data_IF_466846302589
#
_entry.id   IF_466846302589
#
_cell.length_a   1.000
_cell.length_b   1.000
_cell.length_c   1.000
_cell.angle_alpha   90.00
_cell.angle_beta   90.00
_cell.angle_gamma   90.00
#
_symmetry.space_group_name_H-M   'P 1'
#
loop_
_entity.id
_entity.type
_entity.pdbx_description
1 polymer ?
#
# COMPACT_ATOMS: atom_id res chain seq x y z
N UNK A 1 65.83 2.60 12.82
CA UNK A 1 64.90 1.35 13.48
C UNK A 1 63.49 1.93 12.81
N UNK A 2 63.28 1.31 11.46
CA UNK A 2 61.97 1.21 10.44
C UNK A 2 60.93 0.72 11.20
N UNK A 3 59.72 1.77 11.63
CA UNK A 3 58.39 0.73 11.40
C UNK A 3 58.01 -0.04 10.37
N UNK A 4 58.78 -1.29 10.38
CA UNK A 4 58.39 -2.51 9.17
C UNK A 4 57.71 -4.04 9.68
N UNK A 5 58.32 -4.00 11.05
CA UNK A 5 57.92 -5.41 11.71
C UNK A 5 56.51 -5.45 12.84
N UNK A 6 55.45 -5.67 12.52
CA UNK A 6 54.30 -5.42 13.48
C UNK A 6 53.52 -6.40 12.59
N UNK A 7 53.56 -6.73 11.19
CA UNK A 7 52.19 -7.04 10.82
C UNK A 7 52.12 -8.98 10.21
N UNK A 8 52.96 -9.65 10.47
CA UNK A 8 52.86 -10.97 10.98
C UNK A 8 52.38 -11.82 11.50
N UNK A 9 51.03 -12.15 10.87
CA UNK A 9 49.81 -13.45 11.77
C UNK A 9 48.92 -12.85 12.06
N UNK A 10 48.07 -11.86 10.79
CA UNK A 10 46.52 -12.16 10.79
C UNK A 10 46.33 -13.56 9.78
N UNK A 11 45.75 -14.76 10.92
CA UNK A 11 45.07 -16.03 9.44
C UNK A 11 44.32 -15.02 9.18
N UNK A 12 44.68 -15.39 7.36
CA UNK A 12 43.54 -14.79 6.33
C UNK A 12 42.64 -15.81 5.95
N UNK A 13 41.67 -15.44 7.38
CA UNK A 13 40.27 -16.14 7.14
C UNK A 13 40.19 -15.91 4.87
N UNK A 14 39.97 -16.48 4.72
CA UNK A 14 39.33 -16.16 3.23
C UNK A 14 37.95 -15.19 3.30
N UNK A 15 37.97 -14.07 3.31
CA UNK A 15 36.50 -13.53 2.67
C UNK A 15 35.88 -13.97 1.76
N UNK A 16 34.76 -14.36 2.38
CA UNK A 16 34.04 -14.95 0.94
C UNK A 16 33.40 -13.75 0.84
N UNK A 17 33.94 -14.12 -0.92
CA UNK A 17 33.41 -13.00 -2.05
C UNK A 17 32.17 -12.95 -1.94
N UNK A 18 31.38 -11.33 -1.70
CA UNK A 18 29.79 -11.53 -2.42
C UNK A 18 29.75 -11.06 -3.55
N UNK A 19 29.30 -11.22 -4.74
CA UNK A 19 28.68 -10.39 -6.15
C UNK A 19 27.30 -9.49 -5.17
N UNK A 20 27.94 -8.55 -5.77
CA UNK A 20 26.48 -7.44 -5.54
C UNK A 20 26.14 -7.45 -6.95
N UNK A 21 24.73 -6.60 -7.00
CA UNK A 21 24.07 -6.68 -8.67
C UNK A 21 22.87 -5.82 -8.07
N UNK A 22 23.27 -4.22 -8.79
CA UNK A 22 21.54 -4.07 -8.79
C UNK A 22 21.32 -4.26 -10.29
N UNK A 23 19.68 -3.88 -10.36
CA UNK A 23 19.22 -4.07 -12.02
C UNK A 23 18.17 -3.47 -11.55
N UNK A 24 18.45 -2.06 -12.96
CA UNK A 24 17.56 -1.23 -12.98
C UNK A 24 16.61 -1.81 -14.52
N UNK A 25 15.31 -1.70 -13.71
CA UNK A 25 13.84 -2.39 -14.93
C UNK A 25 13.48 -1.55 -15.56
N UNK A 26 13.43 -2.11 -16.60
CA UNK A 26 12.61 -0.73 -17.62
C UNK A 26 12.05 -1.70 -18.81
N UNK A 27 10.96 -0.78 -19.20
CA UNK A 27 10.69 -1.40 -20.68
C UNK A 27 10.75 -1.70 -21.84
N UNK A 28 12.49 -1.21 -22.18
CA UNK A 28 13.17 -1.39 -23.63
C UNK A 28 14.15 -1.84 -23.13
N UNK A 29 14.63 -1.91 -21.52
CA UNK A 29 15.77 -3.20 -20.92
C UNK A 29 16.25 -3.50 -20.08
N UNK A 30 17.17 -3.85 -19.21
CA UNK A 30 17.30 -4.05 -17.82
C UNK A 30 18.98 -3.67 -17.80
N UNK A 31 19.02 -2.82 -17.24
CA UNK A 31 20.38 -2.64 -16.69
C UNK A 31 21.12 -3.48 -15.57
N UNK A 32 21.82 -3.79 -15.57
CA UNK A 32 22.35 -4.81 -14.35
C UNK A 32 24.26 -4.09 -14.04
N UNK A 33 24.22 -3.48 -13.13
CA UNK A 33 25.70 -3.04 -12.27
C UNK A 33 25.67 -3.55 -11.46
N UNK A 34 27.08 -4.75 -11.61
CA UNK A 34 27.71 -5.14 -10.35
C UNK A 34 28.93 -5.52 -10.20
N UNK A 35 29.26 -5.84 -8.38
CA UNK A 35 30.97 -5.52 -8.38
C UNK A 35 30.77 -6.83 -6.94
N UNK A 36 32.33 -7.61 -6.97
CA UNK A 36 32.62 -8.35 -6.09
C UNK A 36 33.01 -7.58 -5.18
N UNK A 37 32.98 -8.13 -3.75
CA UNK A 37 33.21 -7.36 -2.45
C UNK A 37 34.61 -7.07 -2.24
N UNK A 38 35.04 -8.35 -2.80
CA UNK A 38 36.60 -7.82 -2.87
C UNK A 38 37.62 -6.76 -4.18
N UNK A 39 36.66 -6.20 -4.96
CA UNK A 39 36.89 -5.08 -6.56
C UNK A 39 36.35 -3.91 -6.16
N UNK A 40 37.23 -2.84 -6.78
CA UNK A 40 36.50 -1.62 -6.85
C UNK A 40 36.15 -1.18 -8.68
N UNK A 41 36.41 -2.10 -9.52
CA UNK A 41 35.90 -2.32 -11.16
C UNK A 41 34.17 -2.65 -10.80
N UNK A 42 33.54 -1.62 -11.31
CA UNK A 42 32.16 -2.09 -11.53
C UNK A 42 32.02 -2.64 -12.64
N UNK A 43 31.27 -3.51 -13.28
CA UNK A 43 30.75 -3.85 -14.25
C UNK A 43 29.11 -3.63 -14.38
N UNK A 44 29.20 -3.11 -16.03
CA UNK A 44 27.46 -2.66 -16.16
C UNK A 44 27.37 -3.70 -17.64
N UNK A 45 25.69 -4.49 -17.37
CA UNK A 45 25.85 -4.98 -18.96
C UNK A 45 23.76 -5.13 -18.68
N UNK A 46 23.76 -4.25 -20.33
CA UNK A 46 22.73 -4.55 -20.81
C UNK A 46 21.90 -5.62 -20.89
N UNK A 47 20.44 -6.25 -20.43
CA UNK A 47 19.51 -7.67 -20.86
C UNK A 47 18.56 -6.88 -21.60
N UNK A 48 18.04 -7.83 -22.58
CA UNK A 48 16.55 -7.40 -22.76
C UNK A 48 15.83 -7.60 -21.92
N UNK A 49 14.99 -6.28 -22.32
CA UNK A 49 13.34 -6.21 -21.23
C UNK A 49 13.01 -7.87 -21.01
N UNK A 50 12.22 -8.16 -19.40
CA UNK A 50 11.76 -9.17 -19.42
C UNK A 50 12.87 -10.58 -19.17
N UNK A 51 14.04 -10.24 -19.49
CA UNK A 51 14.89 -11.60 -19.74
C UNK A 51 15.72 -12.02 -18.36
N UNK A 52 14.42 -12.61 -17.28
CA UNK A 52 14.76 -12.77 -15.87
C UNK A 52 15.70 -14.52 -16.38
N UNK A 53 15.83 -15.09 -17.12
CA UNK A 53 16.22 -16.37 -17.34
C UNK A 53 17.88 -15.61 -17.53
N UNK A 54 17.62 -14.71 -18.71
CA UNK A 54 19.40 -14.44 -19.23
C UNK A 54 19.79 -13.61 -18.12
N UNK A 55 18.85 -12.71 -17.22
CA UNK A 55 19.54 -12.33 -15.72
C UNK A 55 20.32 -12.90 -15.27
N UNK A 56 19.44 -14.23 -14.40
CA UNK A 56 20.06 -15.62 -13.74
C UNK A 56 21.31 -16.09 -14.44
N UNK A 57 21.16 -16.36 -16.06
CA UNK A 57 22.51 -17.12 -16.74
C UNK A 57 23.64 -15.95 -16.32
N UNK A 58 23.38 -14.56 -16.74
CA UNK A 58 24.61 -13.27 -16.38
C UNK A 58 25.23 -13.42 -14.85
N UNK A 59 24.20 -13.81 -14.04
CA UNK A 59 24.40 -13.28 -12.53
C UNK A 59 25.41 -14.91 -12.19
N UNK A 60 24.82 -16.18 -12.53
CA UNK A 60 25.37 -17.31 -12.15
C UNK A 60 27.08 -17.10 -12.85
N UNK A 61 27.40 -16.95 -14.30
CA UNK A 61 28.52 -16.85 -14.93
C UNK A 61 28.82 -15.70 -14.01
N UNK A 62 29.03 -14.51 -13.79
CA UNK A 62 29.80 -13.57 -13.10
C UNK A 62 29.69 -13.73 -11.77
N UNK A 63 29.06 -14.46 -10.93
CA UNK A 63 29.43 -15.57 -9.85
C UNK A 63 30.57 -16.37 -9.75
N UNK A 64 30.57 -17.42 -10.80
CA UNK A 64 31.51 -18.63 -11.49
C UNK A 64 33.04 -17.91 -11.33
N UNK A 65 33.05 -16.26 -12.33
CA UNK A 65 34.07 -16.11 -12.67
C UNK A 65 35.04 -15.10 -11.65
N UNK A 66 33.91 -14.89 -10.71
CA UNK A 66 34.52 -14.29 -9.48
C UNK A 66 34.98 -15.64 -8.41
N UNK A 67 34.79 -16.39 -8.57
CA UNK A 67 34.46 -17.52 -7.27
C UNK A 67 34.04 -16.51 -6.43
N UNK A 68 32.70 -16.50 -6.55
CA UNK A 68 31.88 -15.64 -5.63
C UNK A 68 31.29 -16.57 -4.70
N UNK A 69 30.98 -16.83 -2.90
CA UNK A 69 30.22 -17.87 -2.69
C UNK A 69 28.92 -17.87 -2.53
N UNK A 70 28.10 -16.51 -2.54
CA UNK A 70 27.20 -16.12 -2.87
C UNK A 70 26.77 -14.60 -3.82
N UNK A 71 25.68 -14.46 -4.46
CA UNK A 71 24.99 -13.59 -5.31
C UNK A 71 23.75 -12.89 -4.60
N UNK A 72 24.36 -11.23 -4.48
CA UNK A 72 22.88 -11.03 -3.79
C UNK A 72 22.89 -9.44 -4.83
N UNK A 73 21.11 -9.89 -5.23
CA UNK A 73 21.07 -8.82 -6.37
C UNK A 73 19.28 -7.93 -5.70
N UNK A 74 19.69 -6.71 -6.01
CA UNK A 74 18.30 -6.09 -5.80
C UNK A 74 17.54 -4.86 -6.90
N UNK A 75 16.83 -4.49 -6.41
CA UNK A 75 16.15 -3.65 -7.16
C UNK A 75 15.07 -2.53 -7.31
N UNK A 76 14.93 -1.70 -7.55
CA UNK A 76 13.84 -0.70 -6.79
C UNK A 76 12.31 -1.09 -7.09
N UNK A 77 11.15 -1.12 -6.12
CA UNK A 77 10.40 -1.55 -6.02
C UNK A 77 9.44 -0.37 -7.22
N UNK A 78 8.95 -0.98 -8.10
CA UNK A 78 8.62 -0.37 -9.35
C UNK A 78 7.50 -1.08 -10.32
N UNK A 79 7.65 -1.09 -11.89
CA UNK A 79 6.25 -1.36 -12.44
C UNK A 79 6.32 -2.77 -12.80
N UNK A 80 7.58 -3.79 -12.73
CA UNK A 80 7.00 -4.91 -12.77
C UNK A 80 6.85 -5.43 -11.23
N UNK A 81 6.84 -5.15 -10.38
CA UNK A 81 6.41 -5.44 -9.13
C UNK A 81 7.35 -6.93 -8.89
N UNK A 82 6.58 -7.71 -8.16
CA UNK A 82 7.30 -8.53 -7.49
C UNK A 82 7.84 -10.14 -8.02
N UNK A 83 7.21 -10.18 -9.39
CA UNK A 83 7.77 -11.32 -10.02
C UNK A 83 9.36 -11.32 -10.38
N UNK A 84 10.11 -10.27 -10.81
CA UNK A 84 11.64 -10.18 -10.61
C UNK A 84 12.15 -11.05 -9.61
N UNK A 85 11.71 -10.60 -8.54
CA UNK A 85 12.20 -11.42 -7.00
C UNK A 85 11.91 -12.73 -6.76
N UNK A 86 10.50 -13.03 -7.58
CA UNK A 86 10.27 -14.36 -7.19
C UNK A 86 10.99 -15.72 -8.17
N UNK A 87 10.94 -15.32 -9.32
CA UNK A 87 11.97 -15.56 -10.22
C UNK A 87 13.51 -15.70 -9.92
N UNK A 88 13.90 -14.88 -10.01
CA UNK A 88 15.26 -15.04 -9.15
C UNK A 88 15.26 -15.57 -7.53
N UNK A 89 14.61 -15.84 -6.88
CA UNK A 89 14.56 -16.26 -5.68
C UNK A 89 14.48 -18.26 -5.90
N UNK A 90 13.47 -18.33 -6.40
CA UNK A 90 13.12 -19.31 -7.08
C UNK A 90 14.44 -20.16 -7.95
N UNK A 91 15.23 -19.32 -8.36
CA UNK A 91 16.72 -19.54 -8.59
C UNK A 91 17.80 -19.96 -7.64
N UNK A 92 17.68 -20.08 -6.78
CA UNK A 92 18.39 -19.42 -5.45
C UNK A 92 19.24 -18.09 -5.51
N UNK A 93 18.81 -17.01 -6.09
CA UNK A 93 19.57 -15.85 -5.75
C UNK A 93 18.86 -14.84 -4.37
N UNK A 94 19.76 -14.27 -3.79
CA UNK A 94 19.28 -13.79 -2.91
C UNK A 94 19.29 -12.44 -3.26
N UNK A 95 17.33 -11.90 -3.15
CA UNK A 95 17.29 -10.54 -3.37
C UNK A 95 16.80 -9.83 -2.76
N UNK A 96 17.04 -8.30 -3.10
CA UNK A 96 16.56 -7.15 -1.98
C UNK A 96 15.84 -6.41 -2.65
N UNK A 97 14.73 -5.89 -2.67
CA UNK A 97 13.73 -5.36 -3.09
C UNK A 97 13.78 -3.88 -2.40
N UNK A 98 13.86 -2.78 -2.97
CA UNK A 98 14.35 -1.31 -2.40
C UNK A 98 12.85 -0.75 -2.19
N UNK A 99 12.42 0.17 -1.38
CA UNK A 99 11.91 1.39 -1.24
C UNK A 99 12.59 2.46 -1.78
N UNK A 100 12.42 3.02 -3.32
CA UNK A 100 12.58 4.15 -4.05
C UNK A 100 13.09 5.29 -2.64
N UNK A 101 12.20 5.83 -2.32
CA UNK A 101 12.17 6.99 -1.36
C UNK A 101 12.76 6.63 -0.20
N UNK A 102 13.38 5.72 0.15
CA UNK A 102 14.31 5.41 1.33
C UNK A 102 15.88 5.46 0.95
N UNK A 103 16.24 5.31 -0.66
CA UNK A 103 18.08 5.22 -0.67
C UNK A 103 18.46 6.31 -0.21
N UNK A 104 19.60 6.61 0.42
CA UNK A 104 20.37 7.35 0.92
C UNK A 104 21.00 7.78 -0.29
N UNK A 105 20.52 9.07 -0.60
CA UNK A 105 21.06 9.96 -1.65
C UNK A 105 22.11 10.87 -1.04
N UNK A 106 22.85 11.46 -1.65
CA UNK A 106 23.94 12.24 -1.31
C UNK A 106 23.20 14.00 -1.87
N UNK A 107 23.14 14.61 -0.76
CA UNK A 107 21.77 15.86 -1.45
C UNK A 107 23.18 16.96 -1.90
N UNK A 108 24.46 16.89 -1.86
CA UNK A 108 25.17 18.07 -2.30
C UNK A 108 25.59 18.08 -3.77
N UNK A 109 25.31 16.93 -4.21
CA UNK A 109 25.05 16.75 -5.96
C UNK A 109 23.71 17.55 -6.68
N UNK A 110 24.04 18.79 -7.08
CA UNK A 110 22.54 19.11 -7.96
C UNK A 110 22.27 18.10 -9.11
N UNK A 111 21.40 17.51 -9.07
CA UNK A 111 20.97 16.39 -9.71
C UNK A 111 20.50 16.85 -11.33
N UNK A 112 21.77 16.55 -11.94
CA UNK A 112 21.33 16.06 -13.55
C UNK A 112 21.53 14.37 -13.65
N UNK A 113 19.75 14.51 -14.11
CA UNK A 113 19.50 13.05 -14.30
C UNK A 113 20.34 12.04 -15.13
N UNK A 114 21.14 11.66 -15.03
CA UNK A 114 22.11 10.74 -15.84
C UNK A 114 21.89 9.49 -15.07
N UNK A 115 21.07 8.54 -16.07
CA UNK A 115 20.74 7.08 -15.47
C UNK A 115 21.92 6.26 -15.73
N UNK A 116 22.97 6.34 -15.62
CA UNK A 116 24.18 5.86 -15.33
C UNK A 116 24.72 6.04 -13.35
N UNK A 117 23.94 6.89 -12.92
CA UNK A 117 24.14 7.17 -11.70
C UNK A 117 22.99 6.43 -11.12
N UNK A 118 21.74 6.48 -11.28
CA UNK A 118 21.15 5.40 -10.86
C UNK A 118 20.60 3.81 -10.02
N UNK A 119 21.90 3.50 -10.75
CA UNK A 119 22.17 1.97 -10.56
C UNK A 119 23.29 1.79 -10.05
N UNK A 120 24.59 2.60 -9.92
CA UNK A 120 25.21 2.78 -8.52
C UNK A 120 25.01 2.94 -7.26
N UNK A 121 24.00 3.70 -7.00
CA UNK A 121 23.30 4.07 -5.76
C UNK A 121 22.92 2.93 -5.40
N UNK A 122 22.04 2.61 -6.47
CA UNK A 122 21.32 1.56 -5.92
C UNK A 122 22.38 0.45 -4.61
N UNK A 123 23.21 0.11 -6.20
CA UNK A 123 24.41 -1.14 -5.85
C UNK A 123 25.17 -0.71 -4.48
N UNK A 124 25.59 0.68 -4.43
CA UNK A 124 26.18 0.96 -2.83
C UNK A 124 25.19 0.80 -2.02
N UNK A 125 23.76 1.20 -2.14
CA UNK A 125 22.51 0.48 -1.22
C UNK A 125 22.50 -0.94 -0.84
N UNK A 126 22.57 -1.31 -1.86
CA UNK A 126 22.83 -3.42 -1.73
C UNK A 126 23.99 -3.46 -0.96
N UNK A 127 25.31 -2.59 -0.96
CA UNK A 127 26.50 -3.59 -0.49
C UNK A 127 26.03 -2.93 1.06
N UNK A 128 25.97 -1.44 1.33
CA UNK A 128 25.51 -1.37 2.84
C UNK A 128 24.80 -2.33 3.38
N UNK A 129 23.95 -2.52 2.61
CA UNK A 129 22.93 -3.24 3.62
C UNK A 129 23.12 -4.79 3.75
N UNK A 130 23.82 -5.37 2.72
CA UNK A 130 24.89 -6.88 3.49
C UNK A 130 26.12 -6.64 4.51
N UNK A 131 26.74 -5.15 4.48
CA UNK A 131 27.26 -4.97 5.64
C UNK A 131 27.03 -4.32 6.73
N UNK A 132 25.42 -4.97 7.18
CA UNK A 132 24.89 -4.18 7.92
C UNK A 132 24.23 -2.71 8.18
N UNK A 133 24.77 -2.28 7.56
CA UNK A 133 23.89 -0.53 7.62
C UNK A 133 22.65 -0.28 7.51
N UNK A 134 21.55 -0.60 7.57
CA UNK A 134 20.63 -1.14 7.94
C UNK A 134 19.94 0.70 7.39
N UNK A 135 20.41 1.60 7.58
CA UNK A 135 19.48 2.52 7.21
C UNK A 135 20.17 3.11 5.80
N UNK A 136 21.06 2.56 5.19
CA UNK A 136 21.53 2.83 3.83
C UNK A 136 19.87 3.06 3.13
N UNK A 137 18.95 1.91 3.13
CA UNK A 137 18.02 1.83 2.04
C UNK A 137 17.02 0.90 2.96
N UNK A 138 15.44 1.06 2.72
CA UNK A 138 14.49 -0.06 3.55
C UNK A 138 14.46 -0.88 2.15
N UNK A 139 14.10 -2.35 2.59
CA UNK A 139 13.84 -3.58 1.80
C UNK A 139 12.46 -3.69 2.04
N UNK A 140 11.37 -3.60 1.02
CA UNK A 140 10.35 -4.10 0.94
C UNK A 140 9.79 -5.69 1.35
N UNK A 141 8.95 -5.58 2.17
CA UNK A 141 8.59 -6.98 2.15
C UNK A 141 7.92 -7.46 1.52
N UNK A 142 7.86 -8.42 0.71
CA UNK A 142 7.65 -8.82 -0.83
C UNK A 142 6.14 -9.71 -0.50
N UNK A 143 4.83 -9.23 -0.82
CA UNK A 143 3.93 -10.37 -0.17
C UNK A 143 4.26 -11.84 -1.25
N UNK A 144 3.41 -12.49 -0.34
CA UNK A 144 2.81 -13.54 -1.42
C UNK A 144 2.46 -13.81 -2.82
N UNK A 145 2.19 -14.26 -3.75
CA UNK A 145 0.96 -14.39 -4.84
C UNK A 145 -0.05 -13.93 -4.24
N UNK A 146 -0.60 -15.45 -3.22
CA UNK A 146 -2.14 -15.16 -3.12
C UNK A 146 -1.80 -13.91 -1.78
N UNK A 147 -0.98 -12.85 -1.08
CA UNK A 147 -1.23 -11.98 -0.65
C UNK A 147 -1.56 -11.01 -1.36
N UNK A 148 -0.85 -10.45 -2.77
CA UNK A 148 -0.92 -9.98 -3.30
C UNK A 148 -2.16 -9.98 -3.70
N UNK A 149 -2.56 -11.16 -4.25
CA UNK A 149 -3.73 -11.28 -5.01
C UNK A 149 -5.28 -10.89 -4.19
N UNK A 150 -5.08 -11.02 -2.90
CA UNK A 150 -6.53 -10.86 -2.19
C UNK A 150 -6.44 -9.79 -2.04
N UNK A 151 -5.49 -8.60 -2.48
CA UNK A 151 -6.19 -6.88 -2.01
C UNK A 151 -6.66 -6.92 -3.23
N UNK A 152 -6.93 -7.57 -4.00
CA UNK A 152 -7.41 -6.96 -5.55
C UNK A 152 -8.92 -6.77 -5.76
N UNK A 153 -9.66 -7.79 -4.84
CA UNK A 153 -11.16 -6.99 -3.97
C UNK A 153 -10.85 -5.85 -3.97
N UNK A 154 -10.34 -5.28 -2.60
CA UNK A 154 -10.31 -4.04 -1.88
C UNK A 154 -9.85 -3.08 -3.08
N UNK A 155 -9.10 -3.11 -3.93
CA UNK A 155 -8.27 -2.01 -4.52
C UNK A 155 -9.23 -2.11 -6.28
N UNK A 156 -9.62 -2.94 -6.55
CA UNK A 156 -10.77 -2.89 -7.25
C UNK A 156 -11.95 -2.03 -7.41
N UNK A 157 -12.94 -2.13 -5.99
CA UNK A 157 -13.77 -1.34 -5.55
C UNK A 157 -13.65 -0.15 -5.14
N UNK A 158 -12.11 0.26 -5.13
CA UNK A 158 -11.54 1.38 -4.93
C UNK A 158 -11.14 2.23 -6.28
N UNK A 159 -11.10 1.52 -6.81
CA UNK A 159 -10.92 2.06 -8.60
C UNK A 159 -12.18 2.26 -8.68
N UNK A 160 -13.30 1.59 -9.11
CA UNK A 160 -15.02 1.71 -9.12
C UNK A 160 -15.76 2.85 -8.65
N UNK A 161 -15.33 3.00 -7.23
CA UNK A 161 -15.75 4.10 -6.68
C UNK A 161 -15.54 5.54 -6.46
N UNK A 162 -14.06 5.30 -7.08
CA UNK A 162 -13.37 6.50 -7.73
C UNK A 162 -14.10 6.91 -9.19
N UNK A 163 -14.54 5.94 -9.97
CA UNK A 163 -15.00 6.23 -11.32
C UNK A 163 -16.77 6.54 -10.84
N UNK A 164 -17.40 5.95 -10.33
CA UNK A 164 -18.46 6.48 -9.71
C UNK A 164 -18.63 8.14 -9.45
N UNK A 165 -17.87 8.02 -8.81
CA UNK A 165 -17.35 9.51 -7.73
C UNK A 165 -17.28 10.39 -9.12
N UNK A 166 -16.43 10.08 -10.22
CA UNK A 166 -16.22 11.10 -11.05
C UNK A 166 -17.15 11.44 -12.12
N UNK A 167 -17.80 10.25 -12.61
CA UNK A 167 -19.16 10.35 -13.32
C UNK A 167 -20.62 11.00 -12.62
N UNK A 168 -20.45 11.01 -11.31
CA UNK A 168 -21.66 11.96 -10.70
C UNK A 168 -21.26 13.20 -10.69
N UNK A 169 -19.90 13.72 -10.92
CA UNK A 169 -19.23 15.37 -10.88
C UNK A 169 -19.54 15.47 -11.66
N UNK A 170 -19.33 14.82 -12.91
CA UNK A 170 -19.28 14.98 -14.38
C UNK A 170 -20.69 15.12 -15.03
N UNK A 171 -21.61 14.76 -14.53
CA UNK A 171 -23.27 14.52 -14.77
C UNK A 171 -23.69 16.08 -13.91
N UNK A 172 -23.43 16.28 -12.99
CA UNK A 172 -24.01 17.29 -12.34
C UNK A 172 -23.03 18.51 -12.79
N UNK A 173 -22.10 18.65 -13.02
CA UNK A 173 -21.57 19.64 -13.79
C UNK A 173 -21.90 20.09 -14.98
N UNK A 174 -22.46 18.62 -15.99
CA UNK A 174 -22.67 18.88 -17.31
C UNK A 174 -24.40 19.34 -17.45
N UNK A 175 -25.13 19.36 -16.15
CA UNK A 175 -26.38 19.59 -16.39
C UNK A 175 -26.18 21.40 -15.47
N UNK A 176 -25.24 21.50 -14.54
CA UNK A 176 -25.13 22.87 -14.28
C UNK A 176 -24.91 23.94 -14.74
N UNK A 177 -23.78 23.48 -16.72
CA UNK A 177 -23.90 24.10 -17.22
C UNK A 177 -24.66 25.10 -18.53
N UNK A 178 -25.83 24.33 -18.40
CA UNK A 178 -27.39 24.68 -18.96
C UNK A 178 -28.31 25.53 -17.94
N UNK A 179 -27.98 25.24 -16.40
CA UNK A 179 -28.87 25.69 -15.50
C UNK A 179 -29.85 24.76 -15.43
N UNK A 180 -29.91 23.56 -15.60
CA UNK A 180 -30.63 22.33 -15.20
C UNK A 180 -29.94 21.82 -13.77
N UNK A 181 -31.21 21.28 -13.03
CA UNK A 181 -30.47 20.64 -11.40
C UNK A 181 -31.67 19.75 -11.48
N UNK A 182 -30.79 18.57 -11.22
CA UNK A 182 -31.05 17.10 -11.03
C UNK A 182 -31.22 16.85 -9.54
N UNK A 183 -31.69 15.50 -9.14
CA UNK A 183 -30.85 14.66 -7.89
C UNK A 183 -30.13 13.95 -8.80
N UNK A 184 -29.20 13.36 -7.16
CA UNK A 184 -28.54 12.44 -7.78
C UNK A 184 -28.23 10.91 -8.72
N UNK A 185 -27.74 11.19 -9.95
CA UNK A 185 -27.80 10.32 -10.93
C UNK A 185 -27.78 8.93 -10.59
N UNK A 186 -27.41 8.39 -9.54
CA UNK A 186 -27.90 6.97 -8.63
C UNK A 186 -29.12 6.80 -8.41
N UNK A 187 -29.97 8.02 -8.19
CA UNK A 187 -31.63 7.48 -7.56
C UNK A 187 -32.34 6.56 -8.82
N UNK A 188 -33.38 5.93 -8.08
CA UNK A 188 -34.49 5.30 -9.17
C UNK A 188 -34.83 6.31 -10.41
N UNK A 189 -35.53 5.81 -11.50
CA UNK A 189 -36.38 6.83 -12.53
C UNK A 189 -35.54 7.92 -12.92
N UNK A 190 -34.28 7.91 -12.76
CA UNK A 190 -33.05 9.24 -13.01
C UNK A 190 -33.50 9.61 -14.79
N UNK A 191 -33.16 8.26 -15.71
CA UNK A 191 -33.55 9.04 -16.89
C UNK A 191 -35.00 9.49 -17.45
N UNK A 192 -35.72 9.15 -16.63
CA UNK A 192 -37.01 9.35 -16.78
C UNK A 192 -37.23 11.16 -16.19
N UNK A 193 -36.70 11.71 -15.51
CA UNK A 193 -36.74 12.75 -14.95
C UNK A 193 -34.99 13.72 -15.94
N UNK A 194 -34.30 12.94 -16.34
CA UNK A 194 -33.21 13.64 -17.50
C UNK A 194 -34.50 14.18 -18.79
N UNK A 195 -34.95 13.03 -19.18
CA UNK A 195 -36.09 13.65 -20.42
C UNK A 195 -37.22 14.51 -19.86
N UNK A 196 -37.21 14.87 -19.08
CA UNK A 196 -38.21 15.94 -18.31
C UNK A 196 -37.35 17.33 -18.32
N UNK A 197 -36.14 17.21 -17.96
CA UNK A 197 -35.27 18.18 -17.86
C UNK A 197 -35.07 19.44 -18.93
N UNK A 198 -35.13 20.31 -18.69
CA UNK A 198 -35.38 21.98 -19.34
C UNK A 198 -33.75 22.98 -18.82
N UNK A 199 -33.48 23.47 -19.93
CA UNK A 199 -32.63 24.03 -19.66
C UNK A 199 -33.09 25.67 -18.94
N UNK A 200 -31.97 26.90 -18.02
CA UNK A 200 -32.74 27.70 -17.70
C UNK A 200 -33.35 28.71 -18.04
N UNK A 201 -33.50 28.32 -19.57
CA UNK A 201 -34.74 29.10 -20.77
C UNK A 201 -36.10 28.52 -21.26
N UNK A 202 -36.12 27.74 -20.26
CA UNK A 202 -37.41 26.61 -20.35
C UNK A 202 -36.69 25.75 -21.80
N UNK A 203 -36.23 25.68 -22.25
CA UNK A 203 -36.22 24.71 -23.83
C UNK A 203 -35.44 23.22 -23.18
N UNK A 204 -35.70 22.33 -24.12
CA UNK A 204 -35.35 21.38 -23.57
C UNK A 204 -33.77 21.10 -23.63
N UNK A 205 -33.12 20.07 -23.35
CA UNK A 205 -31.52 19.34 -22.67
C UNK A 205 -30.81 18.88 -24.51
N UNK A 206 -29.88 20.17 -24.88
CA UNK A 206 -29.29 20.06 -26.20
C UNK A 206 -29.15 18.67 -26.51
N UNK A 207 -29.75 17.93 -27.51
CA UNK A 207 -29.19 16.53 -28.18
C UNK A 207 -28.37 15.83 -27.62
N UNK A 208 -27.27 16.61 -28.17
CA UNK A 208 -25.93 16.09 -27.74
C UNK A 208 -25.49 15.51 -26.41
N UNK A 209 -26.02 16.82 -25.54
CA UNK A 209 -25.72 16.92 -24.08
C UNK A 209 -26.74 15.62 -23.31
N UNK A 210 -28.02 15.12 -24.03
CA UNK A 210 -28.89 14.51 -23.81
C UNK A 210 -27.74 13.17 -24.09
N UNK A 211 -27.21 12.85 -25.09
CA UNK A 211 -27.15 11.52 -25.43
C UNK A 211 -25.45 11.26 -24.45
N UNK A 212 -24.60 12.27 -24.29
CA UNK A 212 -23.69 12.41 -23.40
C UNK A 212 -24.00 11.76 -22.02
N UNK A 213 -25.17 12.56 -21.40
CA UNK A 213 -25.65 12.07 -20.33
C UNK A 213 -26.43 10.95 -20.17
N UNK A 214 -26.88 10.00 -20.98
CA UNK A 214 -27.36 9.22 -21.22
C UNK A 214 -25.79 7.95 -20.84
N UNK A 215 -25.05 8.12 -21.92
CA UNK A 215 -23.59 7.41 -21.93
C UNK A 215 -22.86 7.62 -20.63
N UNK A 216 -23.04 8.65 -19.98
CA UNK A 216 -22.76 8.59 -18.52
C UNK A 216 -23.22 8.37 -17.50
N UNK A 217 -24.56 7.91 -18.08
CA UNK A 217 -25.50 7.28 -16.59
C UNK A 217 -25.19 5.98 -16.88
N UNK A 218 -25.46 5.50 -18.05
CA UNK A 218 -24.78 3.90 -18.31
C UNK A 218 -23.85 3.61 -17.38
N UNK A 219 -22.57 4.43 -17.87
CA UNK A 219 -21.34 3.71 -17.25
C UNK A 219 -21.47 3.61 -15.43
N UNK A 220 -22.11 5.10 -15.05
CA UNK A 220 -22.25 4.94 -13.39
C UNK A 220 -22.97 3.91 -13.13
N UNK A 221 -24.21 3.12 -13.72
CA UNK A 221 -25.05 1.88 -13.72
C UNK A 221 -24.35 0.92 -13.25
N UNK A 222 -23.36 0.68 -14.36
CA UNK A 222 -22.44 -0.29 -14.22
C UNK A 222 -21.45 -0.33 -13.08
N UNK A 223 -20.82 0.87 -12.72
CA UNK A 223 -19.62 0.90 -12.10
C UNK A 223 -20.44 0.71 -10.42
N UNK A 224 -21.86 1.39 -10.61
CA UNK A 224 -22.67 0.61 -9.35
C UNK A 224 -22.47 -0.77 -9.08
N UNK A 225 -23.01 -1.32 -10.06
CA UNK A 225 -23.33 -2.83 -10.06
C UNK A 225 -22.27 -4.01 -9.67
N UNK A 226 -21.10 -3.32 -10.63
CA UNK A 226 -19.75 -4.06 -10.54
C UNK A 226 -19.78 -3.43 -8.58
N UNK A 227 -19.35 -2.57 -8.10
CA UNK A 227 -19.17 -2.72 -7.03
C UNK A 227 -20.05 -3.55 -5.48
N UNK A 228 -21.33 -3.05 -5.84
CA UNK A 228 -22.27 -3.87 -5.16
C UNK A 228 -22.15 -5.40 -5.62
N UNK A 229 -21.79 -6.51 -6.28
CA UNK A 229 -20.90 -7.52 -6.68
C UNK A 229 -20.10 -7.90 -5.73
N UNK A 230 -18.60 -6.95 -6.00
CA UNK A 230 -17.45 -6.81 -4.95
C UNK A 230 -17.78 -7.04 -3.23
N UNK A 231 -19.02 -6.07 -3.09
CA UNK A 231 -19.51 -6.32 -2.10
C UNK A 231 -20.35 -6.97 -1.17
N UNK A 232 -20.87 -7.59 -2.17
CA UNK A 232 -21.30 -9.05 -1.82
C UNK A 232 -20.46 -10.13 -1.66
N UNK A 233 -19.56 -9.95 -1.96
CA UNK A 233 -18.18 -11.00 -2.29
C UNK A 233 -17.78 -10.84 -0.36
N UNK A 234 -17.24 -9.70 -0.39
CA UNK A 234 -17.00 -9.69 0.94
C UNK A 234 -18.03 -9.81 1.82
N UNK A 235 -19.28 -9.58 1.55
CA UNK A 235 -20.38 -10.45 2.78
C UNK A 235 -20.31 -11.72 2.78
N UNK A 236 -20.12 -12.46 1.91
CA UNK A 236 -19.88 -14.09 1.86
C UNK A 236 -18.56 -13.91 2.51
N UNK A 237 -17.73 -13.62 2.12
CA UNK A 237 -16.20 -13.82 2.83
C UNK A 237 -16.24 -13.67 4.74
N UNK A 238 -17.34 -12.41 4.78
CA UNK A 238 -17.16 -12.33 6.14
C UNK A 238 -18.06 -13.56 7.44
N UNK A 239 -19.16 -13.70 6.30
CA UNK A 239 -20.43 -14.73 6.88
C UNK A 239 -19.52 -16.19 6.76
N UNK A 240 -18.35 -16.96 5.92
CA UNK A 240 -17.95 -17.77 6.37
C UNK A 240 -16.93 -17.92 7.25
N UNK A 241 -16.25 -16.65 8.23
CA UNK A 241 -15.16 -16.66 9.01
C UNK A 241 -16.15 -16.77 10.22
N UNK A 242 -17.79 -16.33 10.32
CA UNK A 242 -18.52 -16.06 11.45
C UNK A 242 -18.90 -17.99 12.06
N UNK A 243 -18.35 -18.15 13.32
CA UNK A 243 -18.93 -19.19 14.00
C UNK A 243 -20.28 -19.02 14.31
N UNK A 244 -21.21 -20.00 14.07
CA UNK A 244 -21.99 -20.08 14.42
C UNK A 244 -23.70 -19.42 14.81
N UNK A 245 -23.69 -19.04 12.97
CA UNK A 245 -24.58 -17.55 12.81
C UNK A 245 -26.21 -18.65 12.34
N UNK A 246 -27.35 -17.59 13.27
CA UNK A 246 -28.44 -18.16 13.42
C UNK A 246 -28.75 -18.61 11.78
N UNK A 247 -29.99 -19.84 11.42
CA UNK A 247 -30.33 -19.99 10.32
C UNK A 247 -30.49 -18.80 9.48
N UNK A 248 -29.74 -18.81 8.19
CA UNK A 248 -29.65 -18.17 7.23
C UNK A 248 -30.60 -18.45 6.23
N UNK A 249 -30.59 -17.27 5.16
CA UNK A 249 -31.44 -17.08 3.72
C UNK A 249 -30.62 -18.17 3.21
N UNK A 250 -31.55 -18.63 2.39
CA UNK A 250 -30.92 -19.80 1.19
C UNK A 250 -29.87 -19.33 0.24
N UNK A 251 -30.06 -18.06 -0.14
CA UNK A 251 -29.23 -17.17 -1.19
C UNK A 251 -27.97 -16.38 -0.45
N UNK A 252 -28.03 -16.38 0.84
CA UNK A 252 -26.83 -16.00 1.44
C UNK A 252 -25.77 -17.25 1.88
N UNK A 253 -26.56 -18.13 1.92
CA UNK A 253 -25.37 -19.61 2.11
C UNK A 253 -25.08 -19.99 0.89
N UNK A 254 -25.83 -19.64 -0.23
CA UNK A 254 -24.93 -20.28 -0.98
C UNK A 254 -23.78 -19.70 -1.93
N UNK A 255 -24.01 -18.56 -1.73
CA UNK A 255 -23.15 -17.02 -1.98
C UNK A 255 -21.61 -17.71 -0.57
N UNK A 256 -22.16 -17.84 0.29
CA UNK A 256 -20.89 -18.26 1.22
C UNK A 256 -20.10 -19.68 0.80
N UNK A 257 -21.09 -20.53 0.49
CA UNK A 257 -20.76 -21.82 -0.05
C UNK A 257 -19.38 -21.22 -1.45
N UNK A 258 -20.15 -20.92 -2.06
CA UNK A 258 -19.32 -20.77 -3.32
C UNK A 258 -17.86 -19.89 -2.81
N UNK A 259 -18.11 -18.90 -1.79
CA UNK A 259 -16.61 -18.22 -1.66
C UNK A 259 -15.89 -19.14 -1.46
N UNK A 260 -16.56 -20.40 0.12
CA UNK A 260 -14.98 -20.73 0.37
C UNK A 260 -14.33 -22.17 -0.33
N UNK A 261 -15.42 -22.41 -1.60
CA UNK A 261 -14.52 -23.45 -2.42
C UNK A 261 -13.79 -22.30 -3.40
N UNK A 262 -13.51 -21.11 -3.52
CA UNK A 262 -12.55 -20.62 -4.29
C UNK A 262 -11.60 -19.66 -3.49
N UNK A 263 -11.60 -19.34 -2.44
CA UNK A 263 -10.84 -18.62 -1.36
C UNK A 263 -9.60 -19.00 -1.31
N UNK A 264 -9.06 -18.19 -1.62
CA UNK A 264 -7.26 -18.95 -1.26
C UNK A 264 -6.98 -18.60 0.02
N UNK A 265 -5.79 -19.60 1.20
CA UNK A 265 -5.36 -19.07 1.98
C UNK A 265 -5.37 -17.94 2.51
N UNK A 266 -4.73 -16.93 1.58
CA UNK A 266 -4.67 -15.19 2.19
C UNK A 266 -5.55 -14.69 1.78
N UNK A 267 -6.70 -14.95 1.04
CA UNK A 267 -8.24 -14.49 1.39
C UNK A 267 -9.03 -14.76 2.35
N UNK A 268 -8.78 -15.83 3.18
CA UNK A 268 -9.47 -16.53 4.79
C UNK A 268 -8.73 -15.59 5.33
N UNK A 269 -7.15 -15.59 5.26
CA UNK A 269 -7.05 -14.47 6.37
C UNK A 269 -7.26 -13.09 6.39
N UNK A 270 -7.37 -12.46 5.39
CA UNK A 270 -8.04 -11.29 5.24
C UNK A 270 -9.49 -11.34 5.69
N UNK A 271 -10.29 -12.05 5.54
CA UNK A 271 -11.57 -12.25 5.58
C UNK A 271 -11.88 -12.43 7.13
N UNK A 272 -11.10 -13.39 8.14
CA UNK A 272 -10.73 -13.29 9.32
C UNK A 272 -10.49 -12.59 10.11
N UNK A 273 -9.67 -11.64 9.54
CA UNK A 273 -9.19 -10.24 10.13
C UNK A 273 -10.19 -9.18 9.99
N UNK A 274 -11.09 -9.36 8.61
CA UNK A 274 -11.54 -8.08 8.83
C UNK A 274 -13.33 -8.78 9.27
N UNK A 275 -13.39 -9.58 9.34
CA UNK A 275 -14.59 -10.32 10.51
C UNK A 275 -14.38 -9.73 11.76
N UNK A 276 -13.59 -9.87 12.59
CA UNK A 276 -12.71 -9.38 14.15
C UNK A 276 -12.80 -8.10 14.03
N UNK A 277 -12.24 -7.26 13.03
CA UNK A 277 -12.22 -6.37 13.29
C UNK A 277 -13.77 -5.38 12.96
N UNK A 278 -14.52 -5.95 12.23
CA UNK A 278 -15.94 -5.77 12.01
C UNK A 278 -16.84 -5.69 13.35
N UNK A 279 -15.87 -6.35 14.19
CA UNK A 279 -17.20 -6.74 15.42
C UNK A 279 -16.93 -5.44 16.21
N UNK A 280 -15.94 -4.58 16.06
CA UNK A 280 -15.70 -3.59 17.19
C UNK A 280 -16.71 -2.32 16.09
N UNK A 281 -17.69 -1.66 17.13
CA UNK A 281 -18.05 -0.63 16.93
C UNK A 281 -17.22 0.28 16.24
N UNK A 282 -18.26 1.09 14.90
CA UNK A 282 -17.33 1.87 14.42
C UNK A 282 -16.52 1.66 13.25
N UNK A 283 -16.12 0.40 13.07
CA UNK A 283 -15.41 -0.31 12.44
C UNK A 283 -16.34 -1.41 11.57
N UNK A 284 -16.24 -0.47 9.90
CA UNK A 284 -17.54 -1.04 9.18
C UNK A 284 -16.06 -2.49 8.18
N UNK A 285 -17.11 -3.23 7.34
CA UNK A 285 -16.69 -4.18 6.87
C UNK A 285 -15.60 -3.78 5.76
N UNK A 286 -16.54 -2.64 5.23
CA UNK A 286 -15.28 -2.05 3.77
C UNK A 286 -14.02 -1.61 4.43
N UNK A 287 -14.00 -0.87 5.65
CA UNK A 287 -12.88 -0.34 6.35
C UNK A 287 -12.24 -1.65 6.89
N UNK A 288 -12.67 -2.16 6.65
CA UNK A 288 -12.11 -3.78 8.13
C UNK A 288 -11.15 -4.63 6.53
N UNK A 289 -12.16 -4.90 5.49
CA UNK A 289 -11.45 -5.25 4.45
C UNK A 289 -9.98 -5.00 4.45
N UNK A 290 -9.90 -3.06 3.80
CA UNK A 290 -9.22 -2.39 3.37
C UNK A 290 -7.85 -2.45 4.52
N UNK A 291 -8.38 -2.29 5.54
CA UNK A 291 -7.10 -2.59 6.43
C UNK A 291 -6.47 -4.25 6.56
N UNK A 292 -7.33 -4.64 6.83
CA UNK A 292 -6.89 -6.57 6.80
C UNK A 292 -6.11 -6.38 5.28
N UNK A 293 -6.23 -6.41 4.29
CA UNK A 293 -5.45 -6.66 3.06
C UNK A 293 -4.20 -5.37 2.69
N UNK A 294 -4.30 -4.43 3.42
CA UNK A 294 -3.40 -3.44 3.03
C UNK A 294 -2.26 -3.43 4.46
N UNK A 295 -2.92 -4.07 5.54
CA UNK A 295 -2.03 -3.40 6.48
C UNK A 295 -1.45 -4.96 7.34
N UNK A 296 -2.69 -5.33 7.74
CA UNK A 296 -2.68 -6.21 8.68
C UNK A 296 -1.96 -7.24 8.21
N UNK A 297 -1.83 -7.53 6.75
CA UNK A 297 -2.23 -9.05 6.49
C UNK A 297 -0.40 -9.25 6.89
N UNK A 298 0.52 -8.11 6.88
CA UNK A 298 2.01 -8.36 7.46
C UNK A 298 1.84 -8.08 9.06
N UNK A 299 3.06 -8.67 9.41
CA UNK A 299 3.84 -8.84 10.56
C UNK A 299 4.89 -7.30 11.24
N UNK A 300 3.95 -6.81 12.40
CA UNK A 300 4.99 -6.35 12.79
C UNK A 300 5.98 -6.37 13.91
N UNK A 301 6.83 -6.49 14.08
CA UNK A 301 7.51 -6.32 15.15
C UNK A 301 7.30 -5.44 16.99
N UNK A 302 7.39 -3.75 16.24
CA UNK A 302 6.80 -3.55 17.58
C UNK A 302 5.74 -1.87 16.44
N UNK A 303 5.09 -0.96 17.74
CA UNK A 303 3.81 -0.11 17.33
C UNK A 303 4.56 0.92 16.28
N UNK A 304 6.03 1.28 15.92
CA UNK A 304 6.80 2.14 15.30
C UNK A 304 6.44 1.84 13.63
N UNK A 305 6.73 0.64 13.54
CA UNK A 305 6.60 -0.08 12.17
C UNK A 305 5.10 0.39 11.62
N UNK A 306 4.24 -0.25 12.61
CA UNK A 306 2.89 0.40 11.83
C UNK A 306 2.51 1.50 11.64
N UNK A 307 3.31 2.45 12.17
CA UNK A 307 3.16 4.01 12.20
C UNK A 307 3.49 4.73 10.77
N UNK A 308 4.69 3.76 10.65
CA UNK A 308 5.77 3.79 9.50
C UNK A 308 5.15 3.49 8.80
N UNK A 309 4.65 2.36 8.14
CA UNK A 309 4.26 1.79 7.10
C UNK A 309 3.33 2.28 6.63
N UNK A 310 2.11 3.01 7.53
CA UNK A 310 1.12 3.57 7.22
C UNK A 310 1.34 5.01 6.73
N UNK A 311 2.55 5.40 6.63
CA UNK A 311 2.87 6.75 6.48
C UNK A 311 2.56 8.18 7.50
N UNK A 312 1.92 7.66 8.92
CA UNK A 312 1.29 8.20 10.01
C UNK A 312 2.39 8.62 11.02
N UNK A 313 3.61 8.24 10.79
CA UNK A 313 4.87 8.16 11.58
C UNK A 313 5.27 9.92 11.67
N UNK A 314 5.67 10.98 12.75
CA UNK A 314 5.97 12.07 12.26
C UNK A 314 7.37 11.91 11.65
N UNK A 315 8.14 12.81 11.20
CA UNK A 315 9.24 13.29 10.82
C UNK A 315 9.72 14.27 11.44
N UNK A 316 10.92 14.06 11.91
CA UNK A 316 11.76 15.68 12.68
C UNK A 316 13.13 15.51 11.97
N UNK A 317 13.09 17.00 12.07
CA UNK A 317 14.28 17.34 11.38
C UNK A 317 14.82 18.37 12.16
N UNK A 318 16.08 17.82 13.27
CA UNK A 318 16.73 17.89 14.20
C UNK A 318 17.99 18.61 13.72
N UNK A 319 18.62 19.50 14.18
CA UNK A 319 20.34 19.69 14.31
C UNK A 319 20.50 20.94 15.06
N UNK A 320 21.51 20.05 15.68
CA UNK A 320 21.63 21.17 17.44
C UNK A 320 20.26 21.47 18.35
N UNK A 321 20.33 22.64 18.82
CA UNK A 321 19.16 22.85 19.83
C UNK A 321 17.79 23.21 18.68
N UNK A 322 18.03 23.43 17.55
CA UNK A 322 16.38 23.47 16.72
C UNK A 322 16.22 22.06 16.73
N UNK A 323 14.58 21.95 16.98
CA UNK A 323 13.50 21.04 16.60
C UNK A 323 12.84 21.40 15.86
N UNK A 324 12.47 20.41 14.58
CA UNK A 324 11.30 21.31 13.66
C UNK A 324 10.97 20.06 13.36
N UNK A 325 9.29 19.73 13.84
CA UNK A 325 8.24 18.62 13.55
C UNK A 325 8.05 19.38 11.94
N UNK A 326 8.28 18.49 10.99
CA UNK A 326 8.02 18.11 9.75
C UNK A 326 6.34 18.23 9.08
N UNK A 327 5.99 17.36 10.23
CA UNK A 327 4.39 16.62 9.97
C UNK A 327 4.66 14.94 10.13
N UNK A 328 3.52 14.51 9.26
CA UNK A 328 3.69 13.25 8.72
C UNK A 328 4.50 12.99 7.87
N UNK A 329 5.22 11.53 7.65
CA UNK A 329 6.01 11.19 6.54
C UNK A 329 5.46 11.36 5.49
N UNK A 330 4.23 10.58 5.30
CA UNK A 330 3.48 10.39 4.09
C UNK A 330 3.97 9.24 3.33
N UNK A 331 5.49 8.96 3.65
CA UNK A 331 6.04 7.90 2.70
C UNK A 331 5.29 6.56 3.63
N UNK A 332 4.67 5.46 2.85
CA UNK A 332 4.10 4.58 3.43
C UNK A 332 2.52 4.46 2.52
N UNK A 333 1.80 3.79 2.86
CA UNK A 333 0.63 3.32 2.03
C UNK A 333 -0.43 4.15 2.29
N UNK A 334 -0.88 4.63 0.87
CA UNK A 334 -1.97 5.67 1.03
C UNK A 334 -3.49 5.32 1.51
N UNK A 335 -3.38 4.50 0.45
CA UNK A 335 -4.95 4.27 0.92
C UNK A 335 -5.01 3.47 2.23
N UNK A 336 -4.47 2.86 2.61
CA UNK A 336 -4.28 2.79 4.34
C UNK A 336 -4.54 3.93 5.08
N UNK A 337 -3.69 4.94 5.25
CA UNK A 337 -3.75 6.47 6.03
C UNK A 337 -5.15 6.87 5.37
N UNK A 338 -5.54 6.90 4.43
CA UNK A 338 -6.87 7.61 4.02
C UNK A 338 -8.08 6.68 4.57
N UNK A 339 -8.05 5.29 4.83
CA UNK A 339 -8.94 4.44 5.66
C UNK A 339 -8.93 4.69 6.86
N UNK A 340 -7.77 4.42 7.84
CA UNK A 340 -7.40 4.73 8.68
C UNK A 340 -8.03 6.18 9.24
N UNK A 341 -8.36 7.70 8.69
CA UNK A 341 -8.42 8.52 9.10
C UNK A 341 -10.19 8.60 9.15
N UNK A 342 -10.39 8.23 8.13
CA UNK A 342 -12.01 7.90 8.19
C UNK A 342 -12.41 7.14 9.22
N UNK A 343 -11.82 6.14 9.79
CA UNK A 343 -11.88 4.90 10.87
C UNK A 343 -11.97 5.66 11.94
N UNK A 344 -10.80 6.65 11.70
CA UNK A 344 -10.83 7.72 13.63
C UNK A 344 -12.42 8.32 13.53
N UNK A 345 -12.51 9.33 12.81
CA UNK A 345 -13.89 9.83 12.10
C UNK A 345 -14.81 9.18 13.39
N UNK A 346 -15.37 7.91 12.38
CA UNK A 346 -16.25 7.10 12.69
C UNK A 346 -16.15 6.58 14.02
N UNK A 347 -14.71 6.24 14.78
CA UNK A 347 -14.63 5.82 16.26
C UNK A 347 -14.79 6.77 17.23
N UNK A 348 -14.27 8.25 17.29
CA UNK A 348 -15.09 9.27 18.10
C UNK A 348 -16.41 9.35 18.13
N UNK A 349 -16.93 9.00 16.89
CA UNK A 349 -18.81 8.94 17.08
C UNK A 349 -19.27 8.51 17.44
N UNK A 350 -18.79 6.58 17.24
CA UNK A 350 -19.71 5.49 17.76
C UNK A 350 -18.54 4.85 19.26
N UNK A 351 -17.36 5.39 19.15
CA UNK A 351 -16.87 4.91 20.69
C UNK A 351 -16.62 5.90 21.28
N UNK A 352 -17.46 7.05 21.74
CA UNK A 352 -17.94 8.09 22.73
C UNK A 352 -16.76 7.74 23.62
N UNK A 353 -16.66 6.59 24.38
CA UNK A 353 -16.21 6.27 25.42
C UNK A 353 -15.18 5.82 25.83
N UNK A 354 -14.47 5.48 24.46
CA UNK A 354 -13.51 4.63 24.71
C UNK A 354 -12.14 5.56 24.60
N UNK A 355 -10.75 5.16 25.64
CA UNK A 355 -10.22 5.89 25.75
C UNK A 355 -9.16 6.57 24.64
N UNK A 356 -9.52 6.36 23.15
CA UNK A 356 -9.35 6.65 22.12
C UNK A 356 -10.04 8.54 22.06
N UNK A 357 -10.99 7.84 21.76
CA UNK A 357 -11.98 9.45 21.40
C UNK A 357 -12.08 10.10 22.83
N UNK A 358 -11.54 9.88 23.67
CA UNK A 358 -11.58 10.85 24.74
C UNK A 358 -10.48 11.47 25.14
N UNK A 359 -9.20 10.61 24.44
CA UNK A 359 -7.75 11.17 24.02
C UNK A 359 -8.29 12.41 22.55
N UNK A 360 -8.99 12.13 22.15
CA UNK A 360 -9.51 13.08 21.00
C UNK A 360 -9.94 14.50 21.17
N UNK A 361 -11.02 14.10 21.97
CA UNK A 361 -11.55 15.09 22.80
C UNK A 361 -10.85 16.11 23.69
N UNK A 362 -10.07 15.49 24.39
CA UNK A 362 -9.05 16.70 24.96
C UNK A 362 -8.51 17.15 24.38
N UNK A 363 -7.73 16.36 23.69
CA UNK A 363 -6.73 17.50 22.35
C UNK A 363 -7.53 18.37 21.28
N UNK A 364 -8.73 18.16 21.49
CA UNK A 364 -9.42 18.96 20.56
C UNK A 364 -10.76 19.27 20.91
N UNK A 365 -11.27 19.67 22.04
CA UNK A 365 -12.42 20.12 22.23
C UNK A 365 -12.85 21.43 21.18
N UNK A 366 -14.50 20.99 21.84
CA UNK A 366 -15.33 22.35 21.24
C UNK A 366 -14.71 23.79 20.83
N UNK A 367 -14.71 24.69 19.96
CA UNK A 367 -13.66 25.42 19.74
C UNK A 367 -12.71 25.37 19.42
N UNK A 368 -11.71 24.48 19.32
CA UNK A 368 -10.55 24.38 18.68
C UNK A 368 -10.78 24.91 17.26
N UNK A 369 -9.99 25.02 16.63
CA UNK A 369 -9.60 25.53 15.00
C UNK A 369 -9.68 24.19 14.50
N UNK A 370 -10.54 24.30 13.36
CA UNK A 370 -10.36 23.60 12.36
C UNK A 370 -9.12 22.65 11.93
N UNK A 371 -8.01 23.36 11.90
CA UNK A 371 -6.37 23.10 11.66
C UNK A 371 -5.84 22.00 12.37
N UNK A 372 -6.33 22.20 13.99
CA UNK A 372 -5.63 21.83 15.28
C UNK A 372 -6.65 20.39 14.92
N UNK A 373 -8.09 20.23 14.89
CA UNK A 373 -8.78 19.15 15.25
C UNK A 373 -8.18 18.47 14.01
N UNK A 374 -8.11 18.64 12.42
CA UNK A 374 -7.54 17.88 11.47
C UNK A 374 -5.62 17.19 12.63
N UNK A 375 -5.44 17.97 12.72
CA UNK A 375 -4.06 17.35 13.45
C UNK A 375 -4.37 16.49 14.18
N UNK A 376 -5.13 16.77 15.54
CA UNK A 376 -5.53 15.43 16.26
C UNK A 376 -6.27 14.29 15.53
N UNK A 377 -7.35 14.26 14.71
CA UNK A 377 -7.63 13.36 14.23
C UNK A 377 -7.07 12.26 13.32
N UNK A 378 -5.41 12.88 12.81
CA UNK A 378 -4.50 12.17 11.95
C UNK A 378 -3.62 11.45 13.48
N UNK A 379 -3.18 12.17 13.94
CA UNK A 379 -2.53 11.67 15.36
C UNK A 379 -3.50 10.35 16.06
N UNK A 380 -5.14 10.46 15.79
CA UNK A 380 -5.75 9.34 16.69
C UNK A 380 -5.80 8.50 15.63
N UNK A 381 -5.73 8.08 14.37
CA UNK A 381 -5.79 7.35 12.99
C UNK A 381 -4.40 6.64 13.20
N UNK A 382 -3.40 7.46 13.97
CA UNK A 382 -2.15 6.43 13.82
C UNK A 382 -2.61 5.61 15.79
N UNK A 383 -3.17 5.98 16.72
CA UNK A 383 -2.87 5.11 17.93
C UNK A 383 -4.17 4.27 17.48
N UNK A 384 -5.66 4.56 16.60
CA UNK A 384 -6.17 3.60 16.48
C UNK A 384 -5.62 2.63 15.50
N UNK A 385 -4.19 3.01 14.34
CA UNK A 385 -3.90 1.83 13.92
C UNK A 385 -2.77 0.88 14.60
N UNK A 386 -2.41 1.41 15.86
CA UNK A 386 -1.42 0.35 16.86
C UNK A 386 -2.67 -0.61 17.53
N UNK A 387 -3.87 0.76 18.22
CA UNK A 387 -4.48 -0.55 19.19
C UNK A 387 -5.44 -1.66 18.01
N UNK A 388 -5.88 -1.27 16.67
CA UNK A 388 -5.91 -2.30 15.31
C UNK A 388 -4.90 -3.34 15.68
N UNK A 389 -4.28 -3.16 15.37
CA UNK A 389 -3.10 -4.28 15.61
C UNK A 389 -2.65 -5.07 16.42
N UNK A 390 -2.92 -4.56 18.02
CA UNK A 390 -2.68 -5.23 18.62
C UNK A 390 -4.28 -5.77 19.05
N UNK A 391 -5.22 -5.62 18.99
CA UNK A 391 -6.31 -6.13 18.97
C UNK A 391 -6.65 -7.90 17.85
N UNK A 392 -5.98 -7.39 17.30
CA UNK A 392 -5.85 -8.54 16.10
C UNK A 392 -4.82 -9.70 16.74
N UNK A 393 -3.41 -9.01 16.56
CA UNK A 393 -2.53 -9.82 17.05
C UNK A 393 -2.59 -10.50 18.52
N UNK A 394 -2.75 -10.08 19.63
CA UNK A 394 -2.72 -10.52 20.88
C UNK A 394 -4.38 -10.14 21.66
N UNK A 395 -5.45 -10.58 20.66
CA UNK A 395 -6.76 -9.93 21.33
C UNK A 395 -7.10 -9.15 22.27
N UNK A 396 -6.70 -7.98 22.62
CA UNK A 396 -6.27 -7.00 23.46
C UNK A 396 -7.42 -6.06 23.07
N UNK A 397 -9.05 -5.97 23.20
CA UNK A 397 -9.80 -5.09 23.01
C UNK A 397 -9.21 -3.56 23.05
N UNK A 398 -9.79 -2.72 22.24
CA UNK A 398 -8.99 -1.24 22.84
C UNK A 398 -10.27 -0.53 23.69
N UNK A 399 -9.07 -0.55 25.13
CA UNK A 399 -10.20 0.51 26.00
C UNK A 399 -10.49 1.06 26.05
N UNK A 400 -12.10 0.66 26.59
CA UNK A 400 -13.53 1.23 26.61
C UNK A 400 -14.28 1.38 25.34
N UNK A 401 -14.04 0.29 24.19
CA UNK A 401 -14.04 0.34 23.19
C UNK A 401 -15.35 -0.93 23.42
N UNK A 402 -16.59 -0.61 22.51
CA UNK A 402 -17.99 -1.86 22.43
C UNK A 402 -17.44 -2.66 21.74
N UNK A 403 -18.28 -4.32 21.73
CA UNK A 403 -18.21 -4.55 20.80
C UNK A 403 -19.60 -5.03 20.38
N UNK A 404 -19.81 -5.52 19.21
CA UNK A 404 -20.88 -5.73 18.82
C UNK A 404 -21.44 -6.99 19.22
N UNK A 405 -22.64 -7.07 19.71
CA UNK A 405 -23.15 -8.01 20.28
C UNK A 405 -23.17 -9.04 18.89
#
# INVERSE_FOLDING_TARGET
>A
MTIEAVFAGASTTKQDVTLCASVELGSTGWLVTSRGSDEERLRRTRIAANDWRGLIELLRRQQKTRRASRVVCGYEAGREGFWPYRAMCAAGIEVRVLDPASIAVNRRGRRTKTDRTDGLVELEAIEALEAGRRTAARCVVVPSEEQEDARQVGRARGRLVKERTALIAYIKSALARVGADLPSPDQPGWLERLGRARQWNGQPLPRNLMRDLELAHERLRLACRQIEALEAEQRAAIISCQAGGKRRQSKTRQAAQAWQTEASPAEWAVAGQAERLSRLKGIGRIIAFNLAGEVYWRNFANRRQVGGYVGLGGTEHSSGAQRRELGISKAGNPRARFTLVEAAWLWVEHQPDSALAQWFKSRAPKGTSTRQRRVAIVALARKLAVALWHYLKDGIVPQGAHVKA
#
